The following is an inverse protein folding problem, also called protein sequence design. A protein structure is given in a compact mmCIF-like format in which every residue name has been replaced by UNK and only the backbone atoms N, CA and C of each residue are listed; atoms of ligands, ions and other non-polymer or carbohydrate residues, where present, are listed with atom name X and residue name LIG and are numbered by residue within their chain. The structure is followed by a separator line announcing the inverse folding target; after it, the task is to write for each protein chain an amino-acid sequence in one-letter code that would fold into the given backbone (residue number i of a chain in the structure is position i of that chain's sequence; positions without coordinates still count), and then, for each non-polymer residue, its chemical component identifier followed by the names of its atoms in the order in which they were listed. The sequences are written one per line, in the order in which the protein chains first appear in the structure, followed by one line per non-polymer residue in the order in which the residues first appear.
data_IF_286736628511
#
_entry.id   IF_286736628511
#
_cell.length_a   1.000
_cell.length_b   1.000
_cell.length_c   1.000
_cell.angle_alpha   90.00
_cell.angle_beta   90.00
_cell.angle_gamma   90.00
#
_symmetry.space_group_name_H-M   'P 1'
#
loop_
_entity.id
_entity.type
_entity.pdbx_description
1 polymer ?
#
# COMPACT_ATOMS: atom_id res chain seq x y z
N UNK A 1 -10.99 50.15 -9.08
CA UNK A 1 -11.86 49.91 -7.79
C UNK A 1 -12.49 48.65 -8.46
N UNK A 2 -12.01 47.76 -8.48
CA UNK A 2 -13.03 46.53 -7.93
C UNK A 2 -12.00 45.43 -7.52
N UNK A 3 -12.27 44.24 -7.06
CA UNK A 3 -11.42 43.35 -6.47
C UNK A 3 -11.47 42.32 -7.27
N UNK A 4 -10.25 41.26 -7.07
CA UNK A 4 -10.55 39.84 -7.03
C UNK A 4 -11.39 38.66 -7.11
N UNK A 5 -11.33 38.08 -7.76
CA UNK A 5 -11.29 36.51 -7.32
C UNK A 5 -10.36 35.46 -8.38
N UNK A 6 -8.80 35.21 -7.31
CA UNK A 6 -8.49 34.17 -7.82
C UNK A 6 -9.36 33.10 -7.15
N UNK A 7 -9.25 32.15 -7.87
CA UNK A 7 -9.55 30.42 -7.52
C UNK A 7 -8.48 29.59 -7.64
N UNK A 8 -7.60 29.39 -6.74
CA UNK A 8 -6.66 28.22 -6.80
C UNK A 8 -7.56 27.10 -5.62
N UNK A 9 -7.46 25.95 -7.18
CA UNK A 9 -7.84 24.50 -6.54
C UNK A 9 -6.96 23.88 -6.41
N UNK A 10 -6.18 23.39 -5.49
CA UNK A 10 -5.14 22.66 -4.62
C UNK A 10 -5.89 21.57 -4.30
N UNK A 11 -5.72 20.51 -5.27
CA UNK A 11 -6.45 19.41 -5.27
C UNK A 11 -5.58 18.31 -3.83
N UNK A 12 -5.89 18.62 -2.88
CA UNK A 12 -5.30 18.57 -1.37
C UNK A 12 -5.45 16.95 -1.57
N UNK A 13 -4.53 16.07 -1.18
CA UNK A 13 -4.15 14.79 -1.14
C UNK A 13 -4.02 15.17 0.53
N UNK A 14 -3.52 15.77 1.24
CA UNK A 14 -3.92 16.09 2.46
C UNK A 14 -5.64 15.82 3.27
N UNK A 15 -6.38 16.51 2.28
CA UNK A 15 -7.62 16.32 2.42
C UNK A 15 -8.11 15.18 2.90
N UNK A 16 -8.02 13.90 2.07
CA UNK A 16 -8.46 12.81 1.86
C UNK A 16 -8.24 11.63 3.31
N UNK A 17 -6.93 12.14 3.58
CA UNK A 17 -6.56 11.45 4.83
C UNK A 17 -7.03 12.38 6.15
N UNK A 18 -6.99 13.26 5.92
CA UNK A 18 -7.84 14.52 6.98
C UNK A 18 -9.26 14.43 7.05
N UNK A 19 -9.60 14.00 5.92
CA UNK A 19 -11.67 13.73 6.02
C UNK A 19 -11.87 12.09 6.49
N UNK A 20 -10.91 11.18 6.20
CA UNK A 20 -10.68 9.40 6.93
C UNK A 20 -10.60 9.91 8.51
N UNK A 21 -9.90 10.41 8.87
CA UNK A 21 -8.97 10.96 10.16
C UNK A 21 -10.70 11.28 11.13
N UNK A 22 -11.23 12.69 10.21
CA UNK A 22 -12.31 12.84 10.50
C UNK A 22 -13.37 12.58 10.70
N UNK A 23 -13.52 11.29 9.65
CA UNK A 23 -14.91 10.45 9.72
C UNK A 23 -14.80 9.56 11.15
N UNK A 24 -13.45 8.90 10.80
CA UNK A 24 -12.88 8.24 12.04
C UNK A 24 -13.10 8.85 13.48
N UNK A 25 -12.65 9.80 13.59
CA UNK A 25 -13.27 10.74 15.20
C UNK A 25 -14.28 10.92 15.17
N UNK A 26 -15.38 11.29 14.19
CA UNK A 26 -16.76 11.46 14.17
C UNK A 26 -17.19 10.14 14.38
N UNK A 27 -17.11 9.33 13.93
CA UNK A 27 -17.68 7.63 14.45
C UNK A 27 -17.77 7.22 16.07
N UNK A 28 -15.75 7.56 16.24
CA UNK A 28 -15.59 7.25 17.53
C UNK A 28 -15.86 8.12 18.62
N UNK A 29 -16.27 9.08 18.52
CA UNK A 29 -16.42 10.23 19.45
C UNK A 29 -18.19 10.75 19.49
N UNK A 30 -19.11 10.17 18.18
CA UNK A 30 -20.14 10.03 18.39
C UNK A 30 -20.85 8.93 17.98
N UNK A 31 -21.97 8.47 17.68
CA UNK A 31 -23.00 7.46 17.57
C UNK A 31 -22.65 6.23 18.47
N UNK A 32 -21.34 5.81 18.07
CA UNK A 32 -20.53 4.33 18.21
C UNK A 32 -20.48 4.76 19.41
N UNK A 33 -19.16 5.65 20.31
CA UNK A 33 -19.21 5.48 21.85
C UNK A 33 -20.95 5.77 22.90
N UNK A 34 -21.46 6.28 22.32
CA UNK A 34 -23.08 6.23 22.61
C UNK A 34 -23.52 5.04 22.34
N UNK A 35 -23.52 4.45 21.46
CA UNK A 35 -23.84 3.12 21.86
C UNK A 35 -23.47 2.18 22.52
N UNK A 36 -21.92 2.42 22.27
CA UNK A 36 -21.22 1.47 23.52
C UNK A 36 -21.43 1.82 25.12
N UNK A 37 -21.53 3.20 24.97
CA UNK A 37 -21.75 3.33 26.61
C UNK A 37 -23.52 2.76 27.08
N UNK A 38 -23.90 3.04 26.19
CA UNK A 38 -25.71 2.39 26.26
C UNK A 38 -25.72 0.82 26.79
N UNK A 39 -24.89 0.03 25.52
CA UNK A 39 -24.80 -1.39 25.55
C UNK A 39 -24.29 -1.93 27.15
N UNK A 40 -22.85 -1.11 27.15
CA UNK A 40 -22.56 -1.77 28.80
C UNK A 40 -22.82 -1.42 29.78
N UNK A 41 -24.06 0.09 29.73
CA UNK A 41 -24.80 0.41 31.35
C UNK A 41 -25.88 -0.43 30.97
N UNK A 42 -26.55 -1.23 30.06
CA UNK A 42 -27.28 -2.08 29.75
C UNK A 42 -26.87 -3.54 30.05
N UNK A 43 -25.74 -3.77 29.97
CA UNK A 43 -25.32 -5.33 30.56
C UNK A 43 -24.91 -5.25 32.21
N UNK A 44 -24.82 -4.26 32.47
CA UNK A 44 -24.78 -4.24 34.20
C UNK A 44 -26.14 -4.29 35.20
N UNK A 45 -27.31 -4.35 33.98
CA UNK A 45 -28.53 -4.67 34.27
C UNK A 45 -29.16 -6.33 34.70
N UNK A 46 -27.87 -6.86 33.55
CA UNK A 46 -27.97 -8.27 33.76
C UNK A 46 -28.08 -9.11 35.19
N UNK A 47 -29.04 -9.36 35.84
CA UNK A 47 -28.67 -10.70 36.98
C UNK A 47 -27.58 -11.64 36.90
N UNK A 48 -26.48 -11.52 37.84
CA UNK A 48 -25.48 -12.65 38.05
C UNK A 48 -25.36 -13.45 39.44
N UNK A 49 -24.96 -14.26 38.87
CA UNK A 49 -24.45 -14.53 40.66
C UNK A 49 -25.96 -16.16 40.99
N UNK A 50 -26.01 -15.79 41.83
CA UNK A 50 -27.64 -16.34 42.96
C UNK A 50 -29.10 -15.92 42.03
N UNK A 51 -28.78 -14.68 41.75
CA UNK A 51 -30.12 -13.84 41.49
C UNK A 51 -30.33 -14.21 39.86
N UNK A 52 -29.36 -14.92 39.28
CA UNK A 52 -28.98 -15.45 37.88
C UNK A 52 -30.25 -16.57 37.90
N UNK A 53 -29.12 -17.28 38.64
CA UNK A 53 -29.89 -18.86 39.09
C UNK A 53 -31.26 -19.21 39.63
N UNK A 54 -31.92 -18.59 40.23
CA UNK A 54 -33.23 -17.97 40.67
C UNK A 54 -33.92 -17.65 39.46
N UNK A 55 -33.67 -16.57 39.37
CA UNK A 55 -34.71 -16.27 38.03
C UNK A 55 -34.83 -17.62 36.41
N UNK A 56 -33.49 -17.68 35.92
CA UNK A 56 -33.44 -18.94 35.14
C UNK A 56 -34.13 -20.07 34.98
N UNK A 57 -35.12 -20.18 36.29
CA UNK A 57 -36.33 -20.85 36.09
C UNK A 57 -37.43 -20.52 35.63
N UNK A 58 -37.53 -19.41 35.17
CA UNK A 58 -39.06 -18.84 34.49
C UNK A 58 -38.47 -18.76 32.94
N UNK A 59 -38.95 -18.99 32.28
CA UNK A 59 -39.63 -18.68 30.92
C UNK A 59 -39.30 -17.37 30.26
N UNK A 60 -40.16 -16.31 30.95
CA UNK A 60 -39.70 -14.86 31.25
C UNK A 60 -39.22 -14.06 30.99
N UNK A 61 -37.25 -14.82 31.99
CA UNK A 61 -36.09 -14.29 32.08
C UNK A 61 -35.28 -15.07 31.24
N UNK A 62 -35.59 -16.67 31.31
CA UNK A 62 -34.48 -17.49 30.28
C UNK A 62 -34.54 -17.37 29.17
N UNK A 63 -36.04 -16.89 27.99
CA UNK A 63 -35.92 -16.87 26.71
C UNK A 63 -34.85 -15.48 26.41
N UNK A 64 -35.14 -14.32 27.10
CA UNK A 64 -34.33 -13.30 26.36
C UNK A 64 -33.34 -13.03 26.84
N UNK A 65 -32.38 -13.59 27.90
CA UNK A 65 -31.35 -14.33 28.03
C UNK A 65 -30.56 -15.36 27.20
N UNK A 66 -31.15 -15.74 26.31
CA UNK A 66 -30.83 -16.91 25.07
C UNK A 66 -30.54 -16.23 24.11
N UNK A 67 -31.76 -15.21 23.97
CA UNK A 67 -31.13 -14.42 22.64
C UNK A 67 -30.08 -13.40 22.75
N UNK A 68 -29.83 -12.82 23.99
CA UNK A 68 -28.79 -12.10 23.89
C UNK A 68 -27.44 -13.14 24.07
N UNK A 69 -27.41 -14.26 24.26
CA UNK A 69 -26.55 -14.68 24.24
C UNK A 69 -25.62 -15.01 22.92
N UNK A 70 -27.13 -15.79 22.14
CA UNK A 70 -27.13 -16.07 20.84
C UNK A 70 -26.69 -14.91 20.03
N UNK A 71 -27.27 -13.50 20.41
CA UNK A 71 -26.72 -12.37 19.26
C UNK A 71 -25.59 -11.96 19.37
N UNK A 72 -24.69 -12.00 20.86
CA UNK A 72 -23.50 -11.65 21.48
C UNK A 72 -22.48 -13.03 20.50
N UNK A 73 -22.79 -13.66 20.63
CA UNK A 73 -22.07 -14.83 20.14
C UNK A 73 -21.98 -14.96 18.29
N UNK A 74 -22.83 -14.62 17.52
CA UNK A 74 -23.01 -14.13 16.08
C UNK A 74 -22.42 -12.97 16.08
N UNK A 75 -22.31 -12.04 16.78
CA UNK A 75 -21.44 -10.73 16.56
C UNK A 75 -19.91 -10.84 17.25
N UNK A 76 -19.28 -12.27 17.97
CA UNK A 76 -17.99 -12.16 18.33
C UNK A 76 -17.80 -13.09 17.46
N UNK A 77 -18.40 -14.48 16.53
CA UNK A 77 -18.18 -14.83 15.21
C UNK A 77 -18.05 -13.98 14.02
N UNK A 78 -18.85 -12.91 13.72
CA UNK A 78 -19.03 -11.41 12.88
C UNK A 78 -17.29 -11.11 13.52
N UNK A 79 -16.78 -10.85 14.40
CA UNK A 79 -15.57 -10.15 14.26
C UNK A 79 -14.37 -10.96 13.75
N UNK A 80 -14.57 -12.25 14.66
CA UNK A 80 -13.68 -13.70 14.56
C UNK A 80 -13.59 -13.80 12.80
N UNK A 81 -14.48 -13.42 12.22
CA UNK A 81 -14.61 -14.15 10.62
C UNK A 81 -14.08 -13.02 9.75
N UNK A 82 -13.91 -11.68 10.60
CA UNK A 82 -13.33 -10.62 9.53
C UNK A 82 -11.96 -10.49 8.96
N UNK A 83 -11.65 -11.96 8.43
CA UNK A 83 -10.14 -12.86 8.11
C UNK A 83 -9.11 -11.50 7.58
N UNK A 84 -9.74 -11.05 6.43
CA UNK A 84 -8.83 -10.83 5.30
C UNK A 84 -8.71 -8.69 5.37
N UNK A 85 -9.37 -8.30 6.71
CA UNK A 85 -9.11 -6.75 6.20
C UNK A 85 -8.09 -5.99 7.60
N UNK A 86 -8.68 -7.08 8.79
CA UNK A 86 -8.15 -6.54 9.98
C UNK A 86 -6.83 -7.05 10.31
N UNK A 87 -6.85 -8.89 10.16
CA UNK A 87 -5.80 -9.24 11.15
C UNK A 87 -4.76 -9.90 9.60
N UNK A 88 -4.90 -9.68 8.67
CA UNK A 88 -3.60 -9.98 7.57
C UNK A 88 -3.90 -11.66 7.01
N UNK A 89 -3.40 -11.71 5.85
CA UNK A 89 -3.54 -12.87 5.07
C UNK A 89 -3.10 -14.69 6.01
N UNK A 90 -2.26 -13.99 7.05
CA UNK A 90 -1.79 -15.04 7.86
C UNK A 90 -2.11 -16.33 9.28
N UNK A 91 -3.69 -15.38 9.58
CA UNK A 91 -4.13 -16.22 10.64
C UNK A 91 -5.65 -16.59 10.08
N UNK A 92 -5.87 -17.79 10.05
CA UNK A 92 -6.65 -18.58 9.71
C UNK A 92 -7.07 -18.98 11.15
N UNK A 93 -7.07 -19.02 12.25
CA UNK A 93 -6.40 -19.23 13.30
C UNK A 93 -7.40 -18.15 14.37
N UNK A 94 -7.87 -17.44 14.11
CA UNK A 94 -8.56 -16.33 14.86
C UNK A 94 -10.58 -16.46 15.00
N UNK A 95 -10.63 -17.16 14.39
CA UNK A 95 -11.87 -17.46 14.46
C UNK A 95 -12.45 -17.78 15.54
N UNK A 96 -13.88 -16.93 16.08
CA UNK A 96 -14.33 -17.40 17.31
C UNK A 96 -14.54 -18.55 17.35
N UNK A 97 -14.16 -19.49 18.71
CA UNK A 97 -14.78 -20.79 18.65
C UNK A 97 -16.26 -21.33 18.53
N UNK A 98 -16.37 -21.77 17.40
CA UNK A 98 -17.96 -22.43 17.30
C UNK A 98 -18.79 -23.45 18.25
N UNK A 99 -18.05 -23.78 19.26
CA UNK A 99 -18.28 -24.94 20.27
C UNK A 99 -18.02 -23.81 21.47
N UNK A 100 -19.54 -23.59 21.81
CA UNK A 100 -19.18 -22.75 23.46
C UNK A 100 -19.73 -23.29 24.52
N UNK A 101 -19.21 -24.74 24.70
CA UNK A 101 -19.38 -25.23 26.09
C UNK A 101 -18.40 -24.98 26.94
N UNK A 102 -16.96 -24.56 25.81
CA UNK A 102 -16.18 -24.41 26.96
C UNK A 102 -15.77 -23.07 26.86
N UNK A 103 -16.06 -22.57 28.03
CA UNK A 103 -15.79 -21.43 28.41
C UNK A 103 -14.38 -20.76 28.18
N UNK A 104 -13.47 -21.17 28.67
CA UNK A 104 -11.82 -21.45 28.61
C UNK A 104 -11.34 -20.99 27.55
N UNK A 105 -11.84 -22.04 26.31
CA UNK A 105 -11.79 -21.69 24.57
C UNK A 105 -11.76 -19.96 24.03
N UNK A 106 -13.12 -19.95 24.51
CA UNK A 106 -13.56 -18.55 24.31
C UNK A 106 -12.58 -17.29 24.89
N UNK A 107 -12.48 -17.95 26.27
CA UNK A 107 -11.44 -16.52 27.16
C UNK A 107 -9.77 -16.54 26.40
N UNK A 108 -9.81 -17.76 26.03
CA UNK A 108 -8.44 -17.73 25.24
C UNK A 108 -8.25 -17.14 23.82
N UNK A 109 -9.24 -17.64 23.18
CA UNK A 109 -9.72 -16.55 21.78
C UNK A 109 -9.11 -15.27 21.93
N UNK A 110 -10.34 -14.40 23.30
CA UNK A 110 -10.33 -13.16 23.63
C UNK A 110 -8.81 -12.43 23.63
N UNK A 111 -8.23 -13.34 24.62
CA UNK A 111 -7.00 -12.96 25.22
C UNK A 111 -5.82 -12.95 23.94
N UNK A 112 -6.02 -13.98 22.76
CA UNK A 112 -5.15 -13.77 21.78
C UNK A 112 -5.29 -12.70 20.82
N UNK A 113 -7.09 -12.16 20.14
CA UNK A 113 -7.34 -10.79 19.92
C UNK A 113 -6.60 -9.89 20.70
N UNK A 114 -6.81 -9.92 22.11
CA UNK A 114 -6.57 -8.43 22.20
C UNK A 114 -4.86 -8.39 22.53
N UNK A 115 -4.00 -9.22 22.50
CA UNK A 115 -2.65 -9.03 22.27
C UNK A 115 -2.05 -8.76 20.86
N UNK A 116 -2.68 -9.48 19.94
CA UNK A 116 -2.49 -9.05 18.98
C UNK A 116 -2.96 -7.77 18.36
N UNK A 117 -4.07 -7.09 18.70
CA UNK A 117 -4.63 -5.77 18.48
C UNK A 117 -3.38 -4.82 18.95
N UNK A 118 -3.43 -5.11 20.46
CA UNK A 118 -2.10 -4.53 21.06
C UNK A 118 -0.38 -4.03 20.62
N UNK A 119 -0.25 -5.20 20.18
CA UNK A 119 1.13 -5.33 19.24
C UNK A 119 1.09 -4.52 18.17
N UNK A 120 -0.18 -4.77 17.71
CA UNK A 120 -0.53 -3.74 15.97
C UNK A 120 -0.50 -2.41 16.57
N UNK A 121 -0.89 -1.97 17.34
CA UNK A 121 -1.19 -0.51 18.34
C UNK A 121 0.42 0.05 18.36
N UNK A 122 0.99 -1.35 19.25
CA UNK A 122 2.46 -0.62 19.32
C UNK A 122 3.64 -0.23 18.43
N UNK A 123 3.42 -1.23 17.52
CA UNK A 123 3.77 -1.23 16.03
C UNK A 123 3.35 -0.21 15.69
N UNK A 124 2.35 0.42 15.07
CA UNK A 124 2.06 1.59 14.76
C UNK A 124 2.48 2.69 15.27
N UNK A 125 2.37 2.96 16.38
CA UNK A 125 2.84 4.09 17.34
C UNK A 125 3.75 3.95 17.36
N UNK A 126 4.74 3.18 17.24
CA UNK A 126 6.57 3.22 17.64
C UNK A 126 6.98 3.60 15.77
N UNK A 127 6.52 3.68 14.63
CA UNK A 127 6.27 3.73 13.42
C UNK A 127 6.15 5.82 13.46
N UNK A 128 4.69 5.68 13.88
CA UNK A 128 4.62 7.40 14.39
C UNK A 128 5.17 8.09 15.24
N UNK A 129 6.18 7.47 16.61
CA UNK A 129 7.01 7.83 17.11
C UNK A 129 8.41 8.61 15.94
N UNK A 130 8.98 7.03 15.44
CA UNK A 130 9.78 7.41 14.26
C UNK A 130 9.06 8.37 13.38
N UNK A 131 8.30 8.19 12.67
CA UNK A 131 8.34 9.70 11.69
C UNK A 131 8.32 11.03 12.49
N UNK A 132 7.77 11.23 13.64
CA UNK A 132 7.75 12.43 14.23
C UNK A 132 9.14 13.02 14.63
N UNK A 133 10.09 11.49 15.03
CA UNK A 133 11.17 11.73 15.49
C UNK A 133 12.07 12.12 14.50
N UNK A 134 11.76 11.86 13.27
CA UNK A 134 13.11 11.79 12.02
C UNK A 134 12.23 13.28 11.73
N UNK A 135 10.97 13.83 11.90
CA UNK A 135 10.57 14.78 11.63
C UNK A 135 10.87 16.19 11.92
N UNK A 136 10.95 15.83 13.32
CA UNK A 136 11.90 17.10 14.75
C UNK A 136 12.89 17.21 13.89
N UNK A 137 14.05 15.67 13.78
CA UNK A 137 15.69 16.10 13.48
C UNK A 137 16.08 16.68 12.12
N UNK A 138 14.84 16.34 11.34
CA UNK A 138 14.97 16.55 10.00
C UNK A 138 14.24 17.80 9.13
N UNK A 139 13.36 18.59 10.00
CA UNK A 139 12.25 19.74 9.67
C UNK A 139 11.48 19.18 8.46
N UNK A 140 11.13 17.97 8.23
CA UNK A 140 10.55 17.73 7.21
C UNK A 140 9.17 16.70 7.44
N UNK A 141 8.09 16.61 7.07
CA UNK A 141 7.41 16.03 7.31
C UNK A 141 6.60 13.98 6.69
N UNK A 142 7.32 12.96 7.34
CA UNK A 142 6.64 11.66 6.81
C UNK A 142 7.58 10.78 5.91
N UNK A 143 7.80 9.81 6.21
CA UNK A 143 8.55 9.15 5.15
C UNK A 143 7.79 7.75 5.69
N UNK A 144 6.76 6.90 5.39
CA UNK A 144 6.56 5.50 5.72
C UNK A 144 7.33 4.40 5.49
N UNK A 145 6.86 3.12 6.18
CA UNK A 145 7.72 1.85 6.19
C UNK A 145 7.25 0.81 4.76
N UNK A 146 7.29 0.70 4.12
CA UNK A 146 7.04 0.04 2.92
C UNK A 146 8.03 -0.04 1.94
N UNK A 147 9.36 -0.16 1.94
CA UNK A 147 10.40 -0.88 1.14
C UNK A 147 11.17 -2.10 1.13
N UNK A 148 10.50 -3.30 0.56
CA UNK A 148 11.34 -4.51 0.40
C UNK A 148 10.28 -5.81 -0.13
N UNK A 149 10.49 -6.49 -1.28
CA UNK A 149 9.94 -7.38 -1.72
C UNK A 149 10.13 -8.70 -0.66
N UNK A 150 9.39 -9.39 -0.55
CA UNK A 150 9.55 -10.88 -0.27
C UNK A 150 9.96 -11.97 -1.32
N UNK A 151 10.70 -12.44 -0.86
CA UNK A 151 11.11 -13.96 -2.33
C UNK A 151 10.12 -15.21 -1.86
N UNK A 152 9.28 -14.83 -2.59
CA UNK A 152 8.34 -16.08 -3.08
C UNK A 152 8.96 -17.40 -3.71
N UNK A 153 9.44 -18.13 -2.88
CA UNK A 153 9.91 -19.12 -3.50
C UNK A 153 8.64 -20.09 -3.83
N UNK A 154 8.25 -20.10 -5.33
CA UNK A 154 7.41 -21.23 -5.70
C UNK A 154 7.93 -22.75 -5.37
N UNK A 155 6.76 -23.07 -4.00
CA UNK A 155 7.13 -24.79 -4.28
C UNK A 155 6.88 -25.47 -5.25
N UNK A 156 7.94 -26.08 -6.32
CA UNK A 156 7.66 -26.95 -7.19
C UNK A 156 7.45 -28.72 -6.25
N UNK A 157 6.61 -28.69 -6.86
CA UNK A 157 6.18 -30.60 -6.20
C UNK A 157 7.14 -31.35 -6.86
N UNK A 158 7.54 -31.85 -6.02
CA UNK A 158 8.47 -33.01 -6.59
C UNK A 158 8.27 -34.33 -7.03
N UNK A 159 7.87 -35.06 -7.81
CA UNK A 159 7.63 -36.70 -7.95
C UNK A 159 8.65 -37.02 -8.03
N UNK A 160 9.35 -38.49 -7.63
CA UNK A 160 10.22 -39.43 -8.13
C UNK A 160 10.19 -39.95 -9.40
N UNK A 161 11.66 -40.03 -9.98
CA UNK A 161 12.54 -40.82 -10.54
C UNK A 161 13.64 -41.41 -10.80
N UNK A 162 14.16 -42.16 -10.78
CA UNK A 162 15.63 -41.88 -10.46
C UNK A 162 16.27 -42.23 -11.90
N UNK A 163 17.93 -42.49 -11.74
CA UNK A 163 19.28 -42.68 -12.63
C UNK A 163 20.04 -42.32 -13.49
N UNK A 164 20.72 -41.97 -13.59
CA UNK A 164 22.34 -42.45 -14.38
C UNK A 164 22.98 -41.43 -15.30
N UNK A 165 24.09 -41.47 -14.61
CA UNK A 165 25.11 -41.19 -14.95
C UNK A 165 25.81 -40.24 -16.22
N UNK A 166 26.91 -39.72 -16.29
CA UNK A 166 27.68 -39.39 -17.49
C UNK A 166 28.37 -38.06 -17.59
N UNK A 167 30.03 -38.28 -17.12
CA UNK A 167 30.65 -37.14 -17.23
C UNK A 167 31.01 -35.85 -18.54
N UNK A 168 31.11 -34.85 -18.04
CA UNK A 168 32.37 -34.38 -18.26
C UNK A 168 32.61 -32.85 -17.63
N UNK A 169 33.57 -32.20 -17.84
CA UNK A 169 33.65 -30.71 -16.84
C UNK A 169 33.45 -29.86 -17.35
N UNK A 170 33.14 -28.38 -16.58
CA UNK A 170 33.84 -27.09 -16.38
C UNK A 170 33.45 -26.57 -15.06
N UNK A 171 34.21 -26.55 -14.67
CA UNK A 171 33.70 -25.30 -12.68
C UNK A 171 33.79 -23.92 -12.95
N UNK A 172 32.55 -24.12 -12.40
CA UNK A 172 32.40 -22.79 -10.99
C UNK A 172 30.85 -22.65 -10.60
N UNK A 173 30.07 -23.97 -10.11
CA UNK A 173 28.99 -23.82 -9.57
C UNK A 173 29.26 -23.92 -8.25
N UNK A 174 28.76 -22.94 -7.23
CA UNK A 174 28.31 -22.91 -6.10
C UNK A 174 27.75 -23.46 -5.61
N UNK A 175 28.28 -24.19 -4.64
CA UNK A 175 27.60 -25.17 -3.94
C UNK A 175 26.73 -24.50 -2.97
N UNK A 176 25.68 -25.07 -3.09
CA UNK A 176 24.62 -24.97 -2.54
C UNK A 176 24.06 -25.56 -1.11
N UNK A 177 24.71 -25.42 -0.16
CA UNK A 177 24.80 -26.51 1.26
C UNK A 177 23.09 -26.52 1.46
N UNK A 178 22.98 -28.01 0.98
CA UNK A 178 21.89 -28.17 1.59
C UNK A 178 21.48 -28.57 3.42
N UNK A 179 20.71 -26.99 3.77
CA UNK A 179 20.80 -27.28 5.20
C UNK A 179 19.55 -27.22 5.53
N UNK A 180 19.38 -28.36 6.18
CA UNK A 180 17.62 -28.76 6.51
C UNK A 180 16.90 -27.25 7.09
N UNK A 181 15.94 -27.59 6.45
CA UNK A 181 14.74 -26.69 6.36
C UNK A 181 14.07 -26.23 8.13
N UNK A 182 14.79 -26.43 9.23
CA UNK A 182 14.23 -26.65 10.48
C UNK A 182 14.70 -25.49 11.52
N UNK A 183 15.67 -24.68 10.96
CA UNK A 183 15.87 -23.74 11.67
C UNK A 183 16.38 -21.99 10.94
N UNK A 184 15.73 -21.63 9.83
CA UNK A 184 16.36 -20.49 9.24
C UNK A 184 15.51 -19.70 9.43
N UNK A 185 16.04 -18.47 10.09
CA UNK A 185 15.13 -17.33 10.23
C UNK A 185 14.54 -16.65 9.20
N UNK A 186 13.70 -15.19 9.15
CA UNK A 186 13.42 -14.76 7.63
C UNK A 186 14.96 -14.42 7.00
N UNK A 187 14.76 -14.81 5.57
CA UNK A 187 16.11 -14.40 4.88
C UNK A 187 16.10 -12.85 4.85
N UNK A 188 17.23 -12.62 4.82
CA UNK A 188 17.83 -11.01 4.73
C UNK A 188 17.05 -10.46 3.46
N UNK A 189 16.16 -9.87 3.70
CA UNK A 189 15.88 -8.60 2.77
C UNK A 189 17.24 -8.03 2.24
N UNK A 190 17.77 -8.28 0.98
CA UNK A 190 18.87 -7.42 0.24
C UNK A 190 17.76 -6.26 -0.24
N UNK A 191 18.22 -4.52 0.43
CA UNK A 191 17.63 -3.36 0.13
C UNK A 191 18.12 -3.36 -1.62
N UNK A 192 17.08 -3.20 -2.55
CA UNK A 192 17.59 -2.32 -3.63
C UNK A 192 18.07 -1.21 -3.83
N UNK A 193 17.74 -0.55 -2.74
CA UNK A 193 18.36 0.90 -2.31
C UNK A 193 19.48 1.19 -1.72
N UNK A 194 20.65 1.66 -1.80
CA UNK A 194 21.73 2.51 -1.57
C UNK A 194 21.75 2.98 -0.20
N UNK A 195 21.81 2.95 0.87
CA UNK A 195 21.16 3.77 1.70
C UNK A 195 21.89 5.31 2.25
N UNK A 196 22.74 5.48 1.37
CA UNK A 196 23.40 6.68 1.51
C UNK A 196 23.10 7.54 0.55
N UNK A 197 22.03 6.92 -0.82
CA UNK A 197 21.41 7.67 -1.63
C UNK A 197 20.60 8.10 -1.49
N UNK A 198 19.85 9.23 -1.68
CA UNK A 198 18.32 9.57 -0.99
C UNK A 198 17.21 8.88 -2.30
N UNK A 199 16.25 8.60 -2.16
CA UNK A 199 15.36 8.16 -2.73
C UNK A 199 14.70 9.64 -3.60
N UNK A 200 14.54 9.41 -4.59
CA UNK A 200 14.28 10.57 -5.62
C UNK A 200 12.80 10.92 -5.23
N UNK A 201 11.86 10.21 -4.79
CA UNK A 201 10.48 10.08 -4.35
C UNK A 201 10.13 11.31 -3.23
N UNK A 202 11.21 10.33 -1.92
CA UNK A 202 11.50 10.99 -0.91
C UNK A 202 11.68 13.09 -1.31
N UNK A 203 12.75 12.71 -2.03
CA UNK A 203 13.53 14.12 -1.80
C UNK A 203 12.26 14.55 -2.74
N UNK A 204 11.55 14.63 -3.69
CA UNK A 204 10.79 15.27 -4.39
C UNK A 204 9.30 15.28 -3.62
N UNK A 205 9.67 14.54 -2.64
CA UNK A 205 8.11 14.51 -1.81
C UNK A 205 6.33 14.07 -3.00
N UNK A 206 6.83 12.93 -3.79
CA UNK A 206 6.40 12.36 -4.77
C UNK A 206 5.49 11.43 -3.78
N UNK A 207 4.04 11.09 -3.91
CA UNK A 207 3.61 9.86 -3.09
C UNK A 207 3.38 9.34 -4.27
N UNK A 208 3.72 7.96 -4.13
CA UNK A 208 3.18 6.71 -5.06
C UNK A 208 2.11 6.06 -4.58
N UNK A 209 1.18 5.69 -5.53
CA UNK A 209 0.02 4.90 -5.02
C UNK A 209 0.79 3.79 -6.11
N UNK A 210 0.87 2.40 -5.06
CA UNK A 210 1.26 1.06 -5.68
C UNK A 210 -0.29 0.41 -5.76
N UNK A 211 -1.06 0.78 -5.01
CA UNK A 211 -2.41 -0.22 -5.29
C UNK A 211 -2.57 -0.12 -6.75
N UNK A 212 -3.43 -1.67 -7.01
CA UNK A 212 -3.47 -1.42 -8.47
C UNK A 212 -4.76 -1.59 -8.80
N UNK A 213 -5.52 0.06 -8.57
CA UNK A 213 -6.44 0.40 -9.32
C UNK A 213 -6.30 1.44 -10.30
N UNK A 214 -7.24 1.83 -11.53
CA UNK A 214 -6.63 2.41 -12.89
C UNK A 214 -6.48 3.82 -12.22
N UNK A 215 -5.55 3.77 -13.37
CA UNK A 215 -4.47 5.26 -13.29
C UNK A 215 -5.55 6.05 -13.56
N UNK A 216 -5.29 6.90 -12.62
CA UNK A 216 -6.10 8.62 -12.72
C UNK A 216 -5.32 10.12 -12.19
N UNK A 217 -5.81 10.55 -13.22
CA UNK A 217 -5.01 12.21 -13.35
C UNK A 217 -5.80 13.25 -13.73
N UNK A 218 -5.83 14.12 -13.34
CA UNK A 218 -6.90 15.48 -13.58
C UNK A 218 -7.05 16.41 -14.97
N UNK A 219 -6.09 16.20 -15.69
CA UNK A 219 -6.21 16.05 -17.08
C UNK A 219 -6.56 15.26 -18.09
N UNK A 220 -6.75 14.17 -17.54
CA UNK A 220 -7.42 13.07 -18.30
C UNK A 220 -8.77 13.30 -18.30
N UNK A 221 -9.58 13.10 -19.60
CA UNK A 221 -11.05 13.48 -19.78
C UNK A 221 -11.85 12.12 -19.55
N UNK A 222 -12.79 12.46 -18.93
CA UNK A 222 -13.71 11.12 -18.74
C UNK A 222 -14.84 10.78 -19.59
N UNK A 223 -14.86 9.34 -20.12
CA UNK A 223 -15.65 8.78 -20.99
C UNK A 223 -17.00 9.51 -20.03
N UNK A 224 -18.06 9.65 -21.36
CA UNK A 224 -19.59 10.44 -20.86
C UNK A 224 -20.33 9.19 -20.68
N UNK A 225 -20.16 8.18 -21.70
CA UNK A 225 -21.07 7.18 -21.56
C UNK A 225 -20.70 6.16 -19.81
N UNK A 226 -19.39 5.99 -19.80
CA UNK A 226 -18.69 5.37 -18.59
C UNK A 226 -17.23 5.89 -17.87
N UNK A 227 -18.42 6.62 -16.13
CA UNK A 227 -17.77 7.14 -15.25
C UNK A 227 -16.23 6.60 -15.01
N UNK A 228 -16.23 5.71 -15.29
CA UNK A 228 -14.85 4.81 -14.81
C UNK A 228 -13.50 4.63 -15.89
N UNK A 229 -13.80 5.00 -17.07
CA UNK A 229 -12.94 4.98 -18.17
C UNK A 229 -12.10 6.33 -18.95
N UNK A 230 -11.33 6.58 -18.50
CA UNK A 230 -10.29 7.50 -19.28
C UNK A 230 -10.22 7.49 -20.83
N UNK A 231 -10.59 8.62 -21.74
CA UNK A 231 -10.36 8.50 -22.51
C UNK A 231 -9.07 9.03 -22.57
N UNK A 232 -7.94 8.61 -23.47
CA UNK A 232 -6.65 8.64 -23.93
C UNK A 232 -6.30 9.85 -25.11
N UNK A 233 -5.76 10.79 -24.24
CA UNK A 233 -5.44 12.22 -25.09
C UNK A 233 -5.88 11.89 -26.36
N UNK A 234 -4.79 11.40 -27.02
CA UNK A 234 -4.73 10.97 -28.70
C UNK A 234 -5.50 10.14 -28.96
N UNK A 235 -6.44 9.66 -29.06
CA UNK A 235 -7.98 9.02 -29.30
C UNK A 235 -8.80 10.38 -30.15
N UNK A 236 -8.08 11.57 -29.34
CA UNK A 236 -9.34 12.88 -30.54
C UNK A 236 -8.74 13.29 -31.71
N UNK A 237 -7.29 12.71 -31.88
CA UNK A 237 -6.50 13.00 -32.89
C UNK A 237 -6.78 11.99 -34.20
N UNK A 238 -7.25 12.10 -35.31
CA UNK A 238 -7.32 11.66 -36.55
C UNK A 238 -5.42 11.11 -36.53
N UNK A 239 -5.67 10.11 -37.50
CA UNK A 239 -4.17 9.46 -38.06
C UNK A 239 -3.45 10.34 -39.11
N UNK A 240 -5.01 11.45 -39.86
CA UNK A 240 -4.20 12.34 -40.73
C UNK A 240 -3.57 13.45 -40.04
N UNK A 241 -3.83 13.55 -38.37
CA UNK A 241 -2.86 14.69 -37.73
C UNK A 241 -1.61 14.47 -37.55
N UNK A 242 -1.01 13.36 -37.71
CA UNK A 242 -0.28 12.78 -37.48
C UNK A 242 0.91 12.60 -39.24
N UNK A 243 0.17 12.38 -39.98
CA UNK A 243 0.73 12.01 -41.46
C UNK A 243 1.20 13.58 -41.65
N UNK A 244 3.05 13.60 -42.28
CA UNK A 244 3.91 15.14 -42.63
C UNK A 244 2.81 15.43 -43.76
N UNK A 245 2.77 16.51 -43.53
CA UNK A 245 1.60 17.17 -44.80
C UNK A 245 2.60 18.10 -46.19
N UNK A 246 3.98 17.71 -45.79
CA UNK A 246 5.32 18.65 -46.32
C UNK A 246 6.24 17.82 -46.56
N UNK A 247 6.07 16.58 -46.99
CA UNK A 247 7.26 15.82 -47.30
C UNK A 247 7.47 16.01 -49.08
N UNK A 248 8.27 17.25 -48.78
CA UNK A 248 9.61 16.92 -49.85
C UNK A 248 10.29 16.12 -50.21
N UNK A 249 11.39 16.50 -50.93
CA UNK A 249 12.57 15.74 -50.83
C UNK A 249 13.46 16.50 -49.91
N UNK A 250 13.36 15.56 -49.02
CA UNK A 250 14.06 17.02 -47.64
C UNK A 250 15.52 16.21 -47.77
N UNK A 251 16.79 16.64 -47.75
CA UNK A 251 18.15 16.12 -48.17
C UNK A 251 18.37 15.53 -46.45
N UNK A 252 18.73 14.23 -45.85
CA UNK A 252 19.06 14.11 -44.52
C UNK A 252 20.19 15.47 -44.27
N UNK A 253 20.20 16.10 -43.14
CA UNK A 253 21.20 16.96 -42.20
C UNK A 253 21.99 16.33 -41.52
N UNK A 254 23.36 16.47 -41.92
CA UNK A 254 24.13 15.48 -41.10
C UNK A 254 24.20 16.10 -39.20
N UNK A 255 24.29 15.09 -38.30
CA UNK A 255 24.41 15.98 -37.15
C UNK A 255 25.59 16.89 -36.73
N UNK A 256 25.99 17.69 -35.50
CA UNK A 256 27.25 18.34 -35.55
C UNK A 256 27.70 17.47 -34.63
N UNK A 257 29.38 17.66 -34.65
CA UNK A 257 29.74 16.96 -33.94
C UNK A 257 30.25 17.02 -32.89
N UNK A 258 30.23 16.11 -31.99
CA UNK A 258 30.11 16.79 -30.49
C UNK A 258 30.61 17.56 -29.26
N UNK A 259 32.00 17.64 -29.64
CA UNK A 259 32.65 18.61 -29.75
C UNK A 259 31.88 20.33 -30.11
N UNK A 260 31.45 20.17 -30.87
CA UNK A 260 30.42 21.31 -31.32
C UNK A 260 28.91 21.71 -30.72
N UNK A 261 28.57 20.33 -30.41
CA UNK A 261 27.28 20.27 -29.76
C UNK A 261 27.25 20.82 -28.26
N UNK A 262 26.30 22.26 -28.14
CA UNK A 262 26.00 22.49 -26.48
C UNK A 262 25.47 21.53 -25.94
N UNK A 263 25.66 20.79 -25.42
CA UNK A 263 24.88 20.54 -23.82
C UNK A 263 24.67 21.40 -22.73
N UNK A 264 23.27 21.15 -22.13
CA UNK A 264 22.60 21.87 -21.33
C UNK A 264 21.85 21.03 -20.57
N UNK A 265 22.08 21.19 -19.01
CA UNK A 265 21.63 20.51 -18.21
C UNK A 265 19.96 21.32 -17.66
N UNK A 266 19.12 20.28 -17.61
CA UNK A 266 18.14 21.67 -17.31
C UNK A 266 17.14 20.87 -16.10
N UNK A 267 17.59 21.69 -14.53
CA UNK A 267 17.09 21.28 -13.49
C UNK A 267 15.81 22.09 -13.05
N UNK A 268 16.21 23.64 -13.12
CA UNK A 268 15.51 24.57 -12.90
C UNK A 268 14.20 24.43 -13.53
N UNK A 269 12.98 25.44 -13.20
CA UNK A 269 11.17 25.53 -13.85
C UNK A 269 11.73 26.58 -14.73
N UNK A 270 12.65 27.73 -14.43
CA UNK A 270 13.12 28.52 -15.56
C UNK A 270 13.92 28.21 -16.94
N UNK A 271 14.85 27.01 -16.68
CA UNK A 271 15.39 26.56 -17.81
C UNK A 271 14.80 25.80 -19.00
N UNK A 272 13.67 24.69 -17.95
CA UNK A 272 12.59 24.40 -18.53
C UNK A 272 11.66 25.04 -19.75
N UNK A 273 11.29 26.66 -19.10
CA UNK A 273 10.45 27.41 -19.83
C UNK A 273 11.60 27.92 -21.14
N UNK A 274 12.44 28.18 -21.09
CA UNK A 274 13.72 28.26 -21.88
C UNK A 274 13.28 27.87 -22.38
N UNK A 275 13.63 25.62 -22.39
CA UNK A 275 13.52 25.16 -23.31
C UNK A 275 12.57 24.71 -24.12
N UNK A 276 11.11 24.56 -23.52
CA UNK A 276 10.40 24.74 -23.85
C UNK A 276 9.79 25.77 -25.03
N UNK A 277 10.07 27.04 -24.82
CA UNK A 277 10.28 28.28 -25.88
C UNK A 277 11.43 27.74 -26.77
N UNK A 278 12.53 27.33 -26.49
CA UNK A 278 13.06 26.60 -28.02
C UNK A 278 12.81 25.85 -29.11
N UNK A 279 11.64 24.66 -28.11
CA UNK A 279 11.84 23.44 -28.76
C UNK A 279 10.11 23.88 -29.70
N UNK A 280 9.91 25.00 -29.20
CA UNK A 280 8.57 25.93 -30.12
C UNK A 280 8.95 26.04 -31.37
N UNK A 281 9.90 26.88 -31.50
CA UNK A 281 10.77 27.27 -32.67
C UNK A 281 10.84 26.36 -34.10
N UNK A 282 11.43 24.55 -33.82
CA UNK A 282 12.02 23.87 -34.47
C UNK A 282 10.82 23.15 -34.46
N UNK A 283 11.06 22.75 -36.09
CA UNK A 283 9.99 21.74 -36.66
C UNK A 283 10.00 20.35 -36.46
N UNK A 284 11.17 19.94 -36.45
CA UNK A 284 11.38 18.14 -35.62
C UNK A 284 12.32 18.19 -34.45
N UNK A 285 12.64 17.37 -33.54
CA UNK A 285 13.28 17.45 -32.23
C UNK A 285 13.23 15.43 -31.62
N UNK A 286 14.20 15.22 -31.38
CA UNK A 286 14.20 13.71 -31.36
C UNK A 286 14.62 14.12 -29.57
N UNK A 287 13.63 12.91 -29.00
CA UNK A 287 13.37 12.37 -27.57
C UNK A 287 14.05 11.12 -26.89
N UNK A 288 14.79 10.90 -26.15
CA UNK A 288 14.97 10.23 -25.33
C UNK A 288 14.51 9.91 -24.00
N UNK A 289 14.23 8.76 -23.36
CA UNK A 289 14.15 8.80 -21.66
C UNK A 289 14.75 7.61 -21.52
N UNK A 290 15.08 7.28 -19.97
CA UNK A 290 15.87 6.73 -19.67
C UNK A 290 15.26 6.09 -18.38
N UNK A 291 14.85 4.58 -18.05
CA UNK A 291 14.37 4.53 -16.89
C UNK A 291 15.62 4.17 -16.25
N UNK A 292 15.55 4.37 -14.83
CA UNK A 292 17.04 3.71 -13.81
C UNK A 292 16.56 2.36 -13.41
N UNK A 293 17.31 1.56 -13.72
CA UNK A 293 17.05 -0.01 -13.49
C UNK A 293 17.67 -0.21 -12.14
N UNK A 294 16.99 -1.41 -11.22
CA UNK A 294 17.76 -1.41 -9.78
C UNK A 294 19.09 -1.57 -9.81
N UNK A 295 20.04 -0.20 -9.49
CA UNK A 295 20.94 -0.39 -9.12
C UNK A 295 21.64 -1.65 -8.56
N UNK A 296 21.94 -2.93 -8.90
CA UNK A 296 22.59 -3.94 -9.12
C UNK A 296 23.94 -3.56 -8.34
N UNK A 297 24.16 -3.85 -6.92
CA UNK A 297 25.23 -3.66 -6.22
C UNK A 297 26.63 -4.60 -6.81
N UNK A 298 27.14 -4.21 -7.84
CA UNK A 298 28.56 -5.45 -7.72
C UNK A 298 29.51 -4.91 -6.79
N UNK A 299 29.63 -6.13 -6.40
CA UNK A 299 30.59 -6.33 -5.63
C UNK A 299 32.04 -6.11 -5.98
N UNK A 300 32.33 -5.58 -5.76
CA UNK A 300 33.78 -5.65 -6.35
C UNK A 300 35.14 -6.26 -5.41
N UNK A 301 35.20 -7.10 -6.06
CA UNK A 301 36.19 -8.13 -5.02
C UNK A 301 37.33 -7.50 -5.37
N UNK A 302 38.44 -7.06 -3.93
CA UNK A 302 39.50 -7.71 -4.07
C UNK A 302 39.85 -8.16 -3.48
#
# INVERSE_FOLDING_TARGET
MSQHHHHDHDVDVDQDQVHKAQTLQTLTTGPLASSLSKLSASSRAVPSGKDFHFFNNFDEFKLPIQEISKKSQSMLETIGSSEARVWGDNKKDMAFPSNTDDMDDAYDWLVNVNDELLERFDTSADEFRGIRKKEEETGLAGAGPDDGFQLVCRKKNNNKKEASRGDSASASAVKVALKDNKTAGPKPKVPFHIPSIRKPQEEFNILVNNSNQPFQHVWLQRCDDDAQTFIHPLEKLSVLDFVDKDIGNVDPVEPPSVESTPFKIVEEVKDLKELAAKLRGVNEFAIHQSLCPPILANEESS
#
